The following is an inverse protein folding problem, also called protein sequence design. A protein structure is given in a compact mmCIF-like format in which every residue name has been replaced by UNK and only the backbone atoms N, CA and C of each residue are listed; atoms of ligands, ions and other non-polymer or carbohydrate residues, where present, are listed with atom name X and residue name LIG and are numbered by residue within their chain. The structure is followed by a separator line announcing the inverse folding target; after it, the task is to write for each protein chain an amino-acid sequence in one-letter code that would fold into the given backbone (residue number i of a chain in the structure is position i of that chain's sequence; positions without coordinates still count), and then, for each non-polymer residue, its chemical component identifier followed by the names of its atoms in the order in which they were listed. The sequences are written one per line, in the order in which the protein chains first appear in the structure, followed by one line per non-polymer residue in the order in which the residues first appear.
data_IF_610060352568
#
_entry.id   IF_610060352568
#
_cell.length_a   1.000
_cell.length_b   1.000
_cell.length_c   1.000
_cell.angle_alpha   90.00
_cell.angle_beta   90.00
_cell.angle_gamma   90.00
#
_symmetry.space_group_name_H-M   'P 1'
#
loop_
_entity.id
_entity.type
_entity.pdbx_description
1 polymer ?
#
# COMPACT_ATOMS: atom_id res chain seq x y z
N UNK A 1 19.64 16.70 -7.38
CA UNK A 1 20.43 17.22 -6.12
C UNK A 1 19.25 16.47 -5.16
N UNK A 2 19.86 14.90 -4.59
CA UNK A 2 18.59 14.90 -3.55
C UNK A 2 19.08 15.26 -2.19
N UNK A 3 18.47 16.35 -1.57
CA UNK A 3 18.57 17.09 -0.70
C UNK A 3 17.91 16.01 0.75
N UNK A 4 18.03 14.35 0.39
CA UNK A 4 17.80 13.53 1.39
C UNK A 4 18.02 14.04 2.80
N UNK A 5 17.57 15.11 3.47
CA UNK A 5 17.54 14.74 5.09
C UNK A 5 16.45 15.02 5.84
N UNK A 6 16.35 13.59 5.80
CA UNK A 6 14.78 12.99 6.42
C UNK A 6 15.76 12.96 8.14
N UNK A 7 15.62 14.48 8.78
CA UNK A 7 15.85 14.87 10.07
C UNK A 7 15.60 13.48 11.14
N UNK A 8 14.07 13.22 11.43
CA UNK A 8 13.74 12.23 12.08
C UNK A 8 14.22 10.97 12.09
N UNK A 9 14.79 10.29 11.02
CA UNK A 9 15.52 9.22 10.55
C UNK A 9 16.60 9.28 12.14
N UNK A 10 17.14 10.24 12.72
CA UNK A 10 18.45 10.33 13.39
C UNK A 10 17.57 10.26 14.87
N UNK A 11 16.17 10.46 14.87
CA UNK A 11 15.86 10.53 16.45
C UNK A 11 14.89 8.72 16.39
N UNK A 12 15.41 7.94 15.18
CA UNK A 12 14.97 6.19 15.38
C UNK A 12 15.75 5.65 16.21
N UNK A 13 15.21 4.90 17.01
CA UNK A 13 16.44 3.98 17.97
C UNK A 13 16.87 2.85 16.65
N UNK A 14 17.99 2.44 17.24
CA UNK A 14 18.63 1.23 16.52
C UNK A 14 17.85 -0.12 16.42
N UNK A 15 16.61 -0.54 16.90
CA UNK A 15 15.90 -1.44 17.64
C UNK A 15 14.83 -1.11 16.60
N UNK A 16 14.18 -0.10 16.65
CA UNK A 16 12.62 0.01 15.78
C UNK A 16 13.77 -0.01 14.56
N UNK A 17 14.51 0.64 13.64
CA UNK A 17 15.25 0.69 12.36
C UNK A 17 15.51 -1.32 11.68
N UNK A 18 15.91 -1.75 12.77
CA UNK A 18 16.05 -3.38 12.67
C UNK A 18 14.80 -4.47 12.58
N UNK A 19 14.16 -3.85 13.44
CA UNK A 19 12.79 -4.16 13.26
C UNK A 19 11.59 -3.76 11.94
N UNK A 20 11.79 -2.40 11.26
CA UNK A 20 11.41 -2.03 10.09
C UNK A 20 11.86 -2.92 9.02
N UNK A 21 13.18 -3.42 8.51
CA UNK A 21 13.86 -4.14 8.11
C UNK A 21 13.55 -5.74 8.20
N UNK A 22 13.20 -5.95 9.32
CA UNK A 22 13.09 -7.30 9.58
C UNK A 22 11.42 -7.49 8.76
N UNK A 23 10.66 -6.40 9.38
CA UNK A 23 9.37 -6.78 8.75
C UNK A 23 9.76 -6.71 7.21
N UNK A 24 10.07 -6.29 6.13
CA UNK A 24 10.34 -5.91 4.63
C UNK A 24 11.01 -7.22 4.33
N UNK A 25 12.13 -7.79 5.10
CA UNK A 25 12.60 -9.05 4.56
C UNK A 25 11.59 -10.44 4.67
N UNK A 26 11.13 -10.57 5.78
CA UNK A 26 9.94 -11.21 6.06
C UNK A 26 8.91 -11.31 4.80
N UNK A 27 8.32 -10.33 4.68
CA UNK A 27 7.38 -9.76 3.50
C UNK A 27 7.53 -9.97 2.33
N UNK A 28 8.61 -9.71 2.32
CA UNK A 28 8.88 -9.83 0.52
C UNK A 28 10.00 -10.12 0.01
N UNK A 29 10.62 -10.76 0.86
CA UNK A 29 12.04 -12.16 0.87
C UNK A 29 12.88 -11.26 0.27
N UNK A 30 13.28 -10.12 0.54
CA UNK A 30 14.25 -9.58 -0.06
C UNK A 30 16.06 -9.50 0.57
N UNK A 31 16.96 -10.04 -0.60
CA UNK A 31 18.05 -9.93 -0.23
C UNK A 31 18.65 -8.14 0.81
N UNK A 32 19.94 -8.31 1.19
CA UNK A 32 20.23 -7.26 2.20
C UNK A 32 20.20 -6.26 1.20
N UNK A 33 21.00 -6.67 -0.10
CA UNK A 33 21.33 -5.41 -1.76
C UNK A 33 19.79 -4.64 -1.90
N UNK A 34 18.92 -5.81 -2.21
CA UNK A 34 17.70 -5.35 -2.37
C UNK A 34 16.86 -4.44 -1.21
N UNK A 35 16.94 -5.07 0.36
CA UNK A 35 16.54 -3.91 1.04
C UNK A 35 17.43 -2.55 1.28
N UNK A 36 18.22 -2.53 0.91
CA UNK A 36 19.40 -1.12 0.45
C UNK A 36 18.77 -0.08 -0.22
N UNK A 37 18.11 -1.13 -1.65
CA UNK A 37 17.52 -0.24 -2.88
C UNK A 37 16.62 0.49 -2.09
N UNK A 38 15.35 -0.82 -1.54
CA UNK A 38 14.08 -0.41 -0.69
C UNK A 38 14.25 0.97 0.05
N UNK A 39 15.68 1.05 0.89
CA UNK A 39 15.52 2.55 1.48
C UNK A 39 15.98 3.82 0.73
N UNK A 40 16.80 3.32 0.00
CA UNK A 40 17.37 4.25 -1.11
C UNK A 40 16.44 4.97 -1.82
N UNK A 41 15.39 3.75 -2.15
CA UNK A 41 14.23 4.67 -2.63
C UNK A 41 13.44 5.28 -2.09
N UNK A 42 12.92 5.06 -1.15
CA UNK A 42 11.96 5.69 0.00
C UNK A 42 12.54 5.51 1.77
N UNK A 43 13.48 6.79 2.16
CA UNK A 43 14.09 6.20 3.48
C UNK A 43 12.95 6.37 4.33
N UNK A 44 11.67 7.53 3.86
CA UNK A 44 10.55 7.25 5.20
C UNK A 44 9.96 6.48 5.52
N UNK A 45 10.32 4.84 4.73
CA UNK A 45 9.93 3.59 5.45
C UNK A 45 10.55 3.23 6.69
N UNK A 46 11.51 3.57 7.19
CA UNK A 46 12.34 3.30 8.37
C UNK A 46 11.66 4.38 9.31
N UNK A 47 10.74 5.39 9.60
CA UNK A 47 10.19 5.95 10.44
C UNK A 47 8.24 5.12 10.70
N UNK A 48 8.13 4.32 9.46
CA UNK A 48 6.64 3.40 10.06
C UNK A 48 6.84 2.65 11.07
N UNK A 49 5.35 2.30 11.80
CA UNK A 49 5.57 1.04 12.43
C UNK A 49 5.53 0.30 12.38
N UNK A 50 6.78 -0.62 12.87
CA UNK A 50 6.79 -2.42 12.09
C UNK A 50 5.55 -3.15 12.06
N UNK A 51 4.50 -2.92 12.81
CA UNK A 51 3.56 -3.52 12.85
C UNK A 51 2.62 -2.75 12.24
N UNK A 52 1.92 -1.96 11.62
CA UNK A 52 1.17 -0.94 10.52
C UNK A 52 1.83 -1.47 9.49
N UNK A 53 2.87 -1.56 8.98
CA UNK A 53 4.08 -1.62 7.88
C UNK A 53 3.51 -3.11 7.22
N UNK A 54 3.84 -4.47 8.85
CA UNK A 54 3.47 -5.72 8.20
C UNK A 54 1.85 -5.98 8.20
N UNK A 55 1.25 -5.36 8.85
CA UNK A 55 -0.69 -5.34 8.54
C UNK A 55 -1.08 -4.74 7.01
N UNK A 56 -0.29 -3.59 6.56
CA UNK A 56 -0.65 -3.23 5.13
C UNK A 56 -0.33 -4.14 4.31
N UNK A 57 0.99 -4.83 4.25
CA UNK A 57 2.04 -5.46 3.32
C UNK A 57 1.03 -7.01 3.20
N UNK A 58 0.86 -7.40 4.61
CA UNK A 58 -0.23 -8.67 4.32
C UNK A 58 -1.92 -8.67 4.05
N UNK A 59 -2.19 -7.06 4.32
CA UNK A 59 -3.57 -6.88 3.31
C UNK A 59 -3.74 -6.66 2.03
N UNK A 60 -2.42 -6.08 1.53
CA UNK A 60 -2.00 -5.80 -0.09
C UNK A 60 -1.56 -7.52 -0.55
N UNK A 61 -0.98 -7.96 0.08
CA UNK A 61 -0.56 -9.85 -0.01
C UNK A 61 -1.85 -10.44 -0.45
N UNK A 62 -2.59 -10.12 0.30
CA UNK A 62 -4.27 -11.13 0.96
C UNK A 62 -5.22 -10.49 -0.68
N UNK A 63 -5.45 -9.43 -0.87
CA UNK A 63 -6.27 -8.66 -1.50
C UNK A 63 -5.86 -9.44 -3.35
N UNK A 64 -4.36 -9.40 -3.07
CA UNK A 64 -3.89 -9.82 -4.68
C UNK A 64 -4.10 -10.85 -4.65
N UNK A 65 -3.87 -12.08 -4.04
CA UNK A 65 -3.76 -13.28 -3.61
C UNK A 65 -5.70 -14.25 -4.20
N UNK A 66 -6.29 -13.14 -3.90
CA UNK A 66 -7.82 -13.55 -4.16
C UNK A 66 -8.34 -13.98 -5.73
N UNK A 67 -7.15 -13.49 -6.34
CA UNK A 67 -7.82 -13.78 -7.83
C UNK A 67 -6.07 -14.36 -8.14
N UNK A 68 -5.91 -15.38 -9.06
CA UNK A 68 -4.83 -15.83 -9.83
C UNK A 68 -3.99 -15.10 -10.75
N UNK A 69 -5.00 -13.96 -11.23
CA UNK A 69 -3.87 -13.10 -12.41
C UNK A 69 -3.43 -12.15 -10.95
N UNK A 70 -4.08 -11.66 -10.13
CA UNK A 70 -3.55 -10.53 -9.42
C UNK A 70 -2.46 -11.42 -8.76
N UNK A 71 -2.31 -12.74 -8.36
CA UNK A 71 -1.47 -13.19 -7.47
C UNK A 71 -0.32 -12.94 -8.05
N UNK A 72 -0.43 -13.33 -9.63
CA UNK A 72 0.91 -13.35 -10.51
C UNK A 72 1.62 -12.33 -10.62
N UNK A 73 0.67 -10.87 -11.01
CA UNK A 73 1.06 -9.80 -11.01
C UNK A 73 1.53 -9.37 -9.68
N UNK A 74 1.12 -9.13 -8.49
CA UNK A 74 1.65 -9.01 -7.29
C UNK A 74 3.22 -9.34 -7.22
N UNK A 75 3.16 -10.92 -7.54
CA UNK A 75 4.48 -11.50 -7.57
C UNK A 75 5.22 -11.01 -8.53
N UNK A 76 5.08 -10.48 -9.47
CA UNK A 76 6.01 -9.69 -10.57
C UNK A 76 6.31 -8.30 -9.98
N UNK A 77 5.59 -7.66 -9.67
CA UNK A 77 5.47 -6.02 -8.78
C UNK A 77 6.15 -6.12 -8.03
N UNK A 78 6.45 -7.14 -6.68
CA UNK A 78 7.14 -7.07 -5.93
C UNK A 78 8.43 -7.81 -6.15
N UNK A 79 8.74 -8.07 -7.00
CA UNK A 79 10.00 -8.71 -7.46
C UNK A 79 11.39 -7.41 -7.46
N UNK A 80 10.53 -6.28 -7.68
CA UNK A 80 11.39 -5.15 -8.03
C UNK A 80 11.73 -4.52 -6.80
N UNK A 81 12.52 -3.24 -6.28
CA UNK A 81 12.59 -2.74 -4.86
C UNK A 81 11.97 -1.48 -4.98
N UNK A 82 12.45 -0.82 -6.58
CA UNK A 82 11.68 0.43 -6.36
C UNK A 82 10.14 -0.15 -6.41
N UNK A 83 9.34 -0.98 -6.65
CA UNK A 83 7.77 -0.99 -6.31
C UNK A 83 7.41 -1.28 -5.27
N UNK A 84 8.69 -2.10 -3.98
CA UNK A 84 7.98 -2.53 -2.83
C UNK A 84 8.09 -1.00 -2.22
N UNK A 85 9.09 -0.57 -2.06
CA UNK A 85 8.94 1.17 -1.93
C UNK A 85 7.65 1.71 -1.82
N UNK A 86 7.26 2.01 -3.54
CA UNK A 86 6.06 2.33 -4.12
C UNK A 86 4.58 1.42 -3.34
N UNK A 87 4.41 0.42 -2.48
CA UNK A 87 3.56 -0.63 -2.65
C UNK A 87 3.47 0.04 -0.60
N UNK A 88 4.48 0.21 -0.04
CA UNK A 88 4.78 0.75 0.93
C UNK A 88 3.90 2.23 1.33
N UNK A 89 3.60 3.07 0.68
CA UNK A 89 3.12 4.33 0.62
C UNK A 89 1.59 3.46 -0.10
N UNK A 90 1.13 2.58 -0.33
CA UNK A 90 -0.54 2.75 -0.62
C UNK A 90 -1.14 2.72 0.76
N UNK A 91 -2.19 3.45 0.41
CA UNK A 91 -3.04 4.46 1.09
C UNK A 91 -3.51 3.44 1.68
N UNK A 92 -4.32 2.90 3.16
CA UNK A 92 -5.41 1.80 3.42
C UNK A 92 -6.62 2.30 3.08
N UNK A 93 -7.40 3.36 2.19
CA UNK A 93 -8.55 3.16 1.32
C UNK A 93 -7.99 2.62 0.14
N UNK A 94 -6.77 2.53 -0.78
CA UNK A 94 -6.55 1.65 -1.88
C UNK A 94 -6.74 0.64 -1.69
N UNK A 95 -5.97 -0.05 -0.17
CA UNK A 95 -6.20 -1.28 -0.12
C UNK A 95 -7.88 -1.84 0.45
N UNK A 96 -8.45 -1.29 0.47
CA UNK A 96 -10.00 -1.54 0.87
C UNK A 96 -10.68 -1.56 -0.86
N UNK A 97 -10.66 -0.81 -1.47
CA UNK A 97 -10.55 -1.09 -2.60
C UNK A 97 -10.35 -2.59 -3.82
N UNK A 98 -9.04 -2.67 -3.30
CA UNK A 98 -8.46 -3.97 -3.58
C UNK A 98 -9.38 -5.22 -3.41
N UNK A 99 -9.87 -5.02 -1.90
CA UNK A 99 -10.98 -5.80 -0.94
C UNK A 99 -12.07 -6.18 -1.47
N UNK A 100 -12.89 -4.52 -1.94
CA UNK A 100 -13.63 -4.80 -2.70
C UNK A 100 -13.95 -5.28 -3.82
N UNK A 101 -13.45 -4.96 -5.08
CA UNK A 101 -13.33 -5.75 -6.37
C UNK A 101 -13.11 -7.53 -6.25
N UNK A 102 -12.00 -7.84 -4.93
CA UNK A 102 -11.50 -9.44 -4.70
C UNK A 102 -13.21 -9.84 -4.44
N UNK A 103 -13.86 -9.15 -3.58
CA UNK A 103 -15.46 -9.67 -2.43
C UNK A 103 -15.96 -10.03 -3.56
N UNK A 104 -16.09 -8.91 -4.62
CA UNK A 104 -17.50 -8.71 -5.75
C UNK A 104 -17.18 -9.42 -7.11
N UNK A 105 -16.53 -10.17 -7.10
CA UNK A 105 -15.46 -11.24 -8.27
C UNK A 105 -15.35 -10.32 -9.25
N UNK A 106 -15.15 -8.96 -9.08
CA UNK A 106 -14.45 -7.77 -10.63
C UNK A 106 -13.27 -8.01 -10.66
N UNK A 107 -12.37 -8.25 -9.64
CA UNK A 107 -11.02 -8.84 -10.44
C UNK A 107 -10.70 -8.97 -11.53
N UNK A 108 -11.34 -9.83 -11.93
CA UNK A 108 -10.96 -9.86 -14.12
C UNK A 108 -10.97 -8.75 -14.95
N UNK A 109 -11.86 -7.88 -14.32
CA UNK A 109 -12.02 -6.86 -15.02
C UNK A 109 -10.91 -5.65 -15.19
N UNK A 110 -10.22 -5.65 -14.33
CA UNK A 110 -9.10 -4.53 -14.06
C UNK A 110 -7.86 -5.59 -13.86
N UNK A 111 -6.57 -4.76 -13.97
CA UNK A 111 -5.14 -5.37 -13.49
C UNK A 111 -5.28 -4.72 -12.26
N UNK A 112 -4.25 -5.41 -11.45
CA UNK A 112 -4.03 -5.04 -10.00
C UNK A 112 -3.26 -3.88 -9.77
N UNK A 113 -2.40 -3.21 -11.14
CA UNK A 113 -1.63 -1.95 -10.88
C UNK A 113 -3.41 -1.02 -11.42
N UNK A 114 -3.91 -1.30 -12.37
CA UNK A 114 -5.10 -0.15 -12.73
C UNK A 114 -6.02 -0.01 -11.10
N UNK A 115 -6.44 -0.97 -10.77
CA UNK A 115 -6.92 -1.13 -9.25
C UNK A 115 -6.28 -0.39 -8.03
N UNK A 116 -5.04 -0.01 -8.23
CA UNK A 116 -4.68 0.56 -6.89
C UNK A 116 -4.09 2.45 -7.44
N UNK A 117 -4.35 2.51 -9.01
CA UNK A 117 -3.39 3.97 -9.12
C UNK A 117 -4.87 4.32 -9.68
N UNK A 118 -6.11 3.66 -9.79
CA UNK A 118 -7.40 5.00 -9.91
C UNK A 118 -7.87 5.65 -8.64
N UNK A 119 -7.81 6.90 -8.76
CA UNK A 119 -8.50 7.88 -7.71
C UNK A 119 -10.19 6.85 -7.14
N UNK A 120 -10.04 7.91 -5.71
CA UNK A 120 -11.38 7.46 -5.01
C UNK A 120 -12.54 7.93 -5.89
N UNK A 121 -12.37 9.31 -6.63
CA UNK A 121 -13.57 9.81 -7.26
C UNK A 121 -13.78 8.59 -8.69
N UNK A 122 -12.72 8.48 -9.14
CA UNK A 122 -12.83 7.62 -10.30
C UNK A 122 -13.19 5.88 -10.09
N UNK A 123 -13.15 6.01 -8.86
CA UNK A 123 -13.01 3.92 -8.68
C UNK A 123 -15.28 3.97 -8.38
N UNK A 124 -15.52 4.96 -7.07
CA UNK A 124 -16.71 5.41 -6.96
C UNK A 124 -17.64 5.70 -8.16
N UNK A 125 -16.99 6.33 -9.13
CA UNK A 125 -17.81 6.55 -10.70
C UNK A 125 -18.05 5.11 -11.10
N UNK A 126 -17.32 4.48 -11.15
CA UNK A 126 -16.82 3.00 -11.99
C UNK A 126 -17.39 1.78 -11.14
N UNK A 127 -17.47 1.78 -10.26
CA UNK A 127 -18.08 1.23 -8.91
C UNK A 127 -18.82 2.21 -7.96
N UNK A 128 -19.67 1.81 -8.55
CA UNK A 128 -20.91 2.56 -7.27
C UNK A 128 -21.81 1.86 -6.17
N UNK A 129 -21.37 0.47 -6.65
CA UNK A 129 -21.50 -0.31 -4.70
C UNK A 129 -20.57 0.06 -3.75
N UNK A 130 -19.48 0.84 -3.93
CA UNK A 130 -18.23 0.94 -3.21
C UNK A 130 -18.57 1.58 -2.07
N UNK A 131 -19.12 2.95 -2.60
CA UNK A 131 -19.14 3.86 -1.50
C UNK A 131 -20.50 3.37 -0.56
N UNK A 132 -21.50 2.43 -0.50
CA UNK A 132 -22.31 1.98 0.91
C UNK A 132 -21.52 0.82 1.08
N UNK A 133 -20.60 -0.03 0.57
CA UNK A 133 -19.66 -0.66 1.27
C UNK A 133 -18.68 -0.53 2.04
N UNK A 134 -17.89 0.71 1.68
CA UNK A 134 -16.93 1.69 2.45
C UNK A 134 -17.50 2.21 3.82
N UNK A 135 -18.72 2.52 3.58
CA UNK A 135 -19.71 2.89 5.07
C UNK A 135 -19.98 2.02 6.19
N UNK A 136 -20.01 0.65 5.54
CA UNK A 136 -20.38 -0.63 6.57
C UNK A 136 -18.79 -1.15 6.90
N UNK A 137 -17.98 -0.97 6.30
CA UNK A 137 -16.72 -1.02 6.69
C UNK A 137 -16.18 -0.10 8.48
N UNK A 138 -16.54 1.54 7.80
CA UNK A 138 -16.09 2.43 8.77
C UNK A 138 -17.09 2.00 9.92
N UNK A 139 -18.38 1.49 10.27
CA UNK A 139 -19.14 1.23 11.00
C UNK A 139 -18.80 -0.01 11.97
N UNK A 140 -18.20 -0.75 11.07
CA UNK A 140 -17.78 -2.13 12.10
C UNK A 140 -16.29 -1.84 12.53
N UNK A 141 -15.82 -0.60 12.09
CA UNK A 141 -14.29 -0.57 12.94
C UNK A 141 -13.23 -1.01 12.18
N UNK A 142 -13.57 -0.62 10.81
CA UNK A 142 -12.69 -1.28 9.80
C UNK A 142 -11.62 -0.50 9.46
N UNK A 143 -12.03 0.73 9.19
CA UNK A 143 -11.04 1.48 8.85
C UNK A 143 -10.75 3.05 9.91
N UNK A 144 -9.57 2.75 9.89
CA UNK A 144 -8.81 3.74 10.66
C UNK A 144 -9.49 5.20 10.77
N UNK A 145 -9.52 6.14 12.22
CA UNK A 145 -10.47 7.38 12.23
C UNK A 145 -9.98 8.67 11.22
N UNK A 146 -8.45 8.49 10.82
CA UNK A 146 -8.18 9.82 9.57
C UNK A 146 -8.94 9.79 8.40
N UNK A 147 -9.15 8.32 8.25
CA UNK A 147 -9.82 8.30 6.89
C UNK A 147 -11.87 8.44 7.11
N UNK A 148 -12.01 8.69 8.36
CA UNK A 148 -13.67 9.04 8.45
C UNK A 148 -14.06 10.32 7.89
N UNK A 149 -14.44 10.15 7.10
CA UNK A 149 -14.68 11.90 6.13
C UNK A 149 -14.75 11.82 4.58
N UNK A 150 -15.35 13.16 4.25
CA UNK A 150 -15.85 12.91 2.78
C UNK A 150 -14.32 13.20 1.95
N UNK A 151 -13.32 12.65 2.90
CA UNK A 151 -11.65 12.67 1.60
C UNK A 151 -11.82 11.29 0.79
N UNK A 152 -12.40 11.44 -0.22
CA UNK A 152 -12.15 10.33 -1.17
C UNK A 152 -11.20 10.64 -1.85
N UNK A 153 -10.07 10.23 -1.45
CA UNK A 153 -8.58 10.04 -1.78
C UNK A 153 -8.73 11.70 -2.80
N UNK A 154 -8.29 13.04 -2.53
CA UNK A 154 -8.51 13.87 -3.34
C UNK A 154 -5.85 13.58 -3.68
N UNK A 155 -6.26 13.13 -5.03
CA UNK A 155 -4.98 12.74 -5.10
C UNK A 155 -4.62 14.25 -5.77
N UNK A 156 -3.77 15.00 -4.80
CA UNK A 156 -2.61 15.97 -5.36
C UNK A 156 -2.03 14.93 -6.49
N UNK A 157 -2.30 15.63 -7.78
CA UNK A 157 -1.42 15.71 -8.93
C UNK A 157 -0.39 15.30 -8.99
N UNK A 158 -0.07 13.90 -8.69
CA UNK A 158 1.48 13.70 -8.76
C UNK A 158 1.83 13.52 -10.59
N UNK A 159 2.30 14.56 -10.83
CA UNK A 159 2.54 15.14 -12.22
C UNK A 159 3.71 13.64 -13.18
N UNK A 160 3.16 13.99 -13.96
CA UNK A 160 4.13 13.26 -15.33
C UNK A 160 5.30 13.32 -15.01
N UNK A 161 6.37 12.39 -14.86
CA UNK A 161 7.71 12.31 -15.27
C UNK A 161 8.25 10.54 -15.50
#
# INVERSE_FOLDING_TARGET
MPHLQEPQLLLRRPGAVAAVLGVLRSTFKLSNDELLQVVEYDPTVLCCSPGGLADSSNKFKEAASRHKAWSAEYRKLMSRPVNVARALRIEPLRLLRLTYLARMRKAAGSSLKAAVSMSGRQFVAAHPGYAPWLAQQYSAGGVPRHYRGDALDEDEDEDEY
#
